data_IF_957696395938
#
_entry.id   IF_957696395938
#
_cell.length_a   1.000
_cell.length_b   1.000
_cell.length_c   1.000
_cell.angle_alpha   90.00
_cell.angle_beta   90.00
_cell.angle_gamma   90.00
#
_symmetry.space_group_name_H-M   'P 1'
#
loop_
_entity.id
_entity.type
_entity.pdbx_description
1 polymer ?
#
# COMPACT_ATOMS: atom_id res chain seq x y z
N UNK A 1 -8.75 11.06 -12.39
CA UNK A 1 -7.38 11.56 -11.70
C UNK A 1 -7.44 12.07 -10.43
N UNK A 2 -6.95 10.82 -9.78
CA UNK A 2 -7.01 11.02 -8.07
C UNK A 2 -5.45 11.79 -7.32
N UNK A 3 -5.43 12.47 -6.32
CA UNK A 3 -4.46 13.09 -5.77
C UNK A 3 -4.52 12.30 -3.89
N UNK A 4 -3.28 12.74 -3.87
CA UNK A 4 -3.57 12.97 -2.27
C UNK A 4 -3.22 14.14 -2.09
N UNK A 5 -3.71 15.13 -1.08
CA UNK A 5 -3.39 16.53 -0.46
C UNK A 5 -3.23 15.84 1.33
N UNK A 6 -1.80 16.59 1.13
CA UNK A 6 -1.79 16.80 2.84
C UNK A 6 -1.48 17.84 3.20
N UNK A 7 -2.00 18.26 4.54
CA UNK A 7 -1.80 20.06 4.88
C UNK A 7 -0.58 19.92 6.30
N UNK A 8 0.77 20.41 5.74
CA UNK A 8 2.09 20.44 6.23
C UNK A 8 1.85 21.20 7.62
N UNK A 9 1.49 22.26 7.22
CA UNK A 9 1.82 23.62 8.08
C UNK A 9 0.09 24.81 7.67
N UNK A 10 -0.25 25.81 8.57
CA UNK A 10 -1.24 26.38 8.32
C UNK A 10 -1.07 26.92 6.53
N UNK A 11 -0.14 27.20 6.52
CA UNK A 11 -0.14 28.02 4.85
C UNK A 11 0.65 27.49 3.47
N UNK A 12 0.34 25.70 4.07
CA UNK A 12 1.31 24.58 2.96
C UNK A 12 0.59 23.54 2.84
N UNK A 13 0.34 23.32 1.71
CA UNK A 13 -0.35 22.34 1.28
C UNK A 13 0.56 21.49 0.52
N UNK A 14 0.88 20.33 0.25
CA UNK A 14 1.47 18.58 -0.20
C UNK A 14 -0.19 18.27 -1.43
N UNK A 15 0.17 18.19 -2.84
CA UNK A 15 -0.73 17.61 -3.94
C UNK A 15 0.29 16.95 -4.91
N UNK A 16 0.10 15.56 -3.65
CA UNK A 16 0.56 14.70 -5.49
C UNK A 16 -0.36 13.78 -5.65
N UNK A 17 -0.45 13.77 -7.31
CA UNK A 17 -0.62 13.17 -8.13
C UNK A 17 -0.81 11.09 -7.92
N UNK A 18 -2.05 10.80 -7.99
CA UNK A 18 -1.29 9.38 -7.97
C UNK A 18 -1.55 8.39 -9.25
N UNK A 19 -0.42 7.96 -9.82
CA UNK A 19 -0.16 7.12 -10.59
C UNK A 19 0.19 5.78 -10.49
N UNK A 20 0.19 5.08 -11.50
CA UNK A 20 0.69 3.36 -11.66
C UNK A 20 2.40 3.31 -10.63
N UNK A 21 2.89 4.14 -10.55
CA UNK A 21 4.07 3.76 -10.00
C UNK A 21 4.82 4.67 -9.30
N UNK A 22 4.04 4.96 -8.35
CA UNK A 22 3.90 6.31 -7.27
C UNK A 22 3.08 5.81 -6.07
N UNK A 23 2.44 4.50 -5.85
CA UNK A 23 1.66 4.05 -5.28
C UNK A 23 2.42 2.64 -3.96
N UNK A 24 2.70 3.21 -3.14
CA UNK A 24 3.34 2.19 -2.13
C UNK A 24 3.21 1.73 -1.02
N UNK A 25 3.07 1.22 -0.25
CA UNK A 25 3.07 0.58 1.28
C UNK A 25 4.36 0.05 1.67
N UNK A 26 3.94 0.04 3.11
CA UNK A 26 5.19 -0.73 4.07
C UNK A 26 4.66 -2.05 4.48
N UNK A 27 5.27 -3.08 4.13
CA UNK A 27 5.09 -4.55 4.28
C UNK A 27 5.00 -4.54 6.50
N UNK A 28 3.93 -4.86 6.67
CA UNK A 28 3.76 -4.58 8.48
C UNK A 28 4.65 -5.69 9.21
N UNK A 29 5.11 -6.92 8.47
CA UNK A 29 6.29 -7.58 9.44
C UNK A 29 7.88 -7.37 8.75
N UNK A 30 8.47 -6.68 8.15
CA UNK A 30 9.63 -6.31 7.97
C UNK A 30 9.83 -4.78 7.52
N UNK A 31 8.66 -3.88 7.74
CA UNK A 31 8.84 -2.65 7.19
C UNK A 31 9.37 -2.24 5.79
N UNK A 32 9.91 -3.16 4.57
CA UNK A 32 10.01 -2.88 3.53
C UNK A 32 8.88 -2.18 2.58
N UNK A 33 9.53 -1.19 1.80
CA UNK A 33 8.49 -0.60 0.80
C UNK A 33 8.07 -1.63 -0.36
N UNK A 34 6.98 -1.88 -0.46
CA UNK A 34 6.20 -2.41 -1.35
C UNK A 34 5.56 -1.29 -2.39
N UNK A 35 5.54 -1.79 -3.63
CA UNK A 35 4.96 -1.06 -4.56
C UNK A 35 3.29 -1.54 -5.38
N UNK A 36 2.38 -0.49 -5.25
CA UNK A 36 1.27 -1.26 -5.22
C UNK A 36 0.27 -0.72 -6.40
N UNK A 37 -0.12 -1.86 -7.10
CA UNK A 37 -0.95 -1.79 -8.16
C UNK A 37 -2.67 -1.46 -6.93
N UNK A 38 -3.13 -0.75 -7.41
CA UNK A 38 -4.27 -0.24 -6.67
C UNK A 38 -5.67 -0.88 -7.36
N UNK A 39 -5.88 -1.19 -8.63
CA UNK A 39 -6.45 -1.81 -9.70
C UNK A 39 -6.54 -3.17 -9.28
N UNK A 40 -5.43 -3.63 -9.09
CA UNK A 40 -5.28 -5.43 -8.70
C UNK A 40 -5.43 -5.54 -7.11
N UNK A 41 -5.36 -4.36 -6.30
CA UNK A 41 -5.29 -4.75 -4.97
C UNK A 41 -6.89 -4.75 -4.55
N UNK A 42 -7.53 -3.66 -5.35
CA UNK A 42 -8.92 -3.57 -5.09
C UNK A 42 -10.32 -4.44 -6.07
N UNK A 43 -9.55 -5.28 -6.67
CA UNK A 43 -10.59 -5.73 -7.80
C UNK A 43 -11.20 -6.73 -7.42
N UNK A 44 -11.21 -7.26 -6.12
CA UNK A 44 -12.35 -8.39 -5.39
C UNK A 44 -13.41 -7.34 -4.91
N UNK A 45 -13.46 -5.95 -4.86
CA UNK A 45 -14.41 -5.44 -4.20
C UNK A 45 -13.96 -5.26 -2.64
N UNK A 46 -13.27 -5.99 -2.10
CA UNK A 46 -12.96 -5.70 -0.74
C UNK A 46 -11.39 -5.05 -0.55
N UNK A 47 -11.63 -4.54 0.88
CA UNK A 47 -10.63 -3.54 1.62
C UNK A 47 -10.84 -2.09 0.70
N UNK A 48 -9.85 -1.32 1.71
CA UNK A 48 -9.49 0.29 1.34
C UNK A 48 -8.16 0.71 1.68
N UNK A 49 -8.13 2.38 1.70
CA UNK A 49 -6.72 2.62 1.77
C UNK A 49 -5.98 2.75 3.24
N UNK A 50 -6.63 2.65 4.05
CA UNK A 50 -6.27 2.56 5.39
C UNK A 50 -6.52 1.36 6.21
N UNK A 51 -6.87 0.40 5.92
CA UNK A 51 -7.00 -1.10 6.61
C UNK A 51 -6.42 -1.94 5.76
N UNK A 52 -6.13 -2.19 4.77
CA UNK A 52 -5.26 -3.35 3.69
C UNK A 52 -4.32 -2.81 3.92
N UNK A 53 -3.40 -4.08 4.16
CA UNK A 53 -1.93 -4.03 4.70
C UNK A 53 -1.65 -4.93 3.22
N UNK A 54 -0.51 -5.16 2.81
CA UNK A 54 -0.05 -5.90 1.82
C UNK A 54 1.55 -6.27 2.47
N UNK A 55 1.98 -7.80 2.31
CA UNK A 55 2.84 -8.20 2.60
C UNK A 55 4.02 -8.32 1.42
N UNK A 56 5.29 -8.26 1.35
CA UNK A 56 5.84 -8.49 0.59
C UNK A 56 6.32 -10.03 0.37
N UNK A 57 7.08 -10.05 -0.90
CA UNK A 57 7.18 -11.26 -1.08
C UNK A 57 8.05 -12.75 0.03
N UNK A 58 8.56 -11.79 0.69
CA UNK A 58 9.86 -12.88 1.73
C UNK A 58 8.66 -13.30 2.21
N UNK A 59 8.27 -12.31 3.09
CA UNK A 59 7.11 -12.71 4.41
C UNK A 59 6.07 -13.08 3.70
N UNK A 60 5.60 -12.61 2.92
CA UNK A 60 4.03 -13.79 2.36
C UNK A 60 4.54 -15.18 2.16
N UNK A 61 5.64 -15.23 1.43
CA UNK A 61 5.87 -16.72 1.18
C UNK A 61 6.16 -17.48 2.62
N UNK A 62 6.85 -16.84 3.66
CA UNK A 62 7.11 -17.34 4.52
C UNK A 62 6.01 -17.78 5.81
N UNK A 63 4.85 -17.58 5.49
CA UNK A 63 3.37 -17.35 6.33
C UNK A 63 2.78 -18.77 5.63
N UNK A 64 2.90 -18.29 4.05
CA UNK A 64 2.17 -19.59 3.05
C UNK A 64 2.85 -20.70 3.89
N UNK A 65 4.33 -20.92 3.91
CA UNK A 65 5.07 -21.88 4.69
C UNK A 65 4.34 -22.50 5.75
N UNK A 66 4.36 -21.64 6.86
CA UNK A 66 3.71 -21.74 7.88
C UNK A 66 2.55 -22.81 8.50
N UNK A 67 1.45 -21.82 7.30
CA UNK A 67 0.28 -22.69 7.14
C UNK A 67 -0.04 -23.96 6.53
N UNK A 68 1.07 -24.28 5.71
CA UNK A 68 0.79 -25.83 5.27
C UNK A 68 1.30 -26.66 6.12
N UNK A 69 2.05 -26.58 7.37
CA UNK A 69 2.79 -27.42 8.41
C UNK A 69 1.20 -27.74 9.71
#
# INVERSE_FOLDING_TARGET
MFYVKEKVSSNLDVTVEIHDDNVFCSCPECGCEVEIDLAQLFSDGEGDLYGTSVFCRDCSKAKLEALRK
#
